data_IF_889297825174
#
_entry.id   IF_889297825174
#
_cell.length_a   1.000
_cell.length_b   1.000
_cell.length_c   1.000
_cell.angle_alpha   90.00
_cell.angle_beta   90.00
_cell.angle_gamma   90.00
#
_symmetry.space_group_name_H-M   'P 1'
#
loop_
_entity.id
_entity.type
_entity.pdbx_description
1 polymer ?
#
# COMPACT_ATOMS: atom_id res chain seq x y z
N UNK A 1 -17.49 19.91 25.69
CA UNK A 1 -15.66 20.03 25.43
C UNK A 1 -15.38 19.30 24.47
N UNK A 2 -15.39 20.24 23.27
CA UNK A 2 -14.75 19.01 21.71
C UNK A 2 -13.82 18.01 22.11
N UNK A 3 -13.35 17.20 21.19
CA UNK A 3 -12.93 16.16 20.90
C UNK A 3 -11.55 17.02 20.75
N UNK A 4 -10.95 17.57 19.93
CA UNK A 4 -10.20 18.17 19.73
C UNK A 4 -9.32 19.10 20.40
N UNK A 5 -9.85 19.83 21.29
CA UNK A 5 -10.14 20.49 22.44
C UNK A 5 -9.21 19.89 23.62
N UNK A 6 -10.06 18.71 23.70
CA UNK A 6 -10.02 17.79 24.81
C UNK A 6 -8.52 17.28 24.41
N UNK A 7 -7.78 16.84 23.15
CA UNK A 7 -6.63 16.11 22.73
C UNK A 7 -5.51 17.30 22.50
N UNK A 8 -5.98 18.91 22.48
CA UNK A 8 -5.43 19.94 22.90
C UNK A 8 -4.90 19.78 24.20
N UNK A 9 -5.69 19.97 25.32
CA UNK A 9 -5.60 19.90 26.40
C UNK A 9 -4.53 19.12 27.18
N UNK A 10 -4.56 17.60 26.78
CA UNK A 10 -3.66 17.09 26.97
C UNK A 10 -2.17 16.86 26.06
N UNK A 11 -2.33 17.09 25.11
CA UNK A 11 -1.16 18.09 24.30
C UNK A 11 0.00 18.94 24.72
N UNK A 12 -0.81 19.98 25.20
CA UNK A 12 -0.20 21.25 26.12
C UNK A 12 0.46 20.55 27.53
N UNK A 13 -1.03 19.86 27.64
CA UNK A 13 0.10 19.65 29.09
C UNK A 13 1.22 18.27 29.72
N UNK A 14 1.03 17.48 28.25
CA UNK A 14 2.18 16.58 28.14
C UNK A 14 3.88 17.43 28.36
N UNK A 15 4.13 18.30 28.25
CA UNK A 15 5.49 18.95 28.68
C UNK A 15 5.32 18.67 30.07
N UNK A 16 4.60 17.88 31.05
CA UNK A 16 5.07 17.99 32.19
C UNK A 16 5.21 16.20 32.55
N UNK A 17 4.93 15.58 31.35
CA UNK A 17 5.17 14.11 31.36
C UNK A 17 5.40 13.40 30.27
N UNK A 18 6.57 12.57 30.52
CA UNK A 18 7.29 12.23 28.84
C UNK A 18 6.60 11.17 28.32
N UNK A 19 5.62 10.10 28.97
CA UNK A 19 5.12 8.97 27.97
C UNK A 19 4.09 9.11 28.27
N UNK A 20 2.65 9.10 27.73
CA UNK A 20 1.13 8.95 27.71
C UNK A 20 0.90 8.41 26.25
N UNK A 21 -0.40 8.19 26.37
CA UNK A 21 -1.11 7.11 25.22
C UNK A 21 -1.37 8.49 24.12
N UNK A 22 -0.84 9.95 24.66
CA UNK A 22 -1.22 10.30 23.29
C UNK A 22 0.36 11.22 22.47
N UNK A 23 1.04 10.35 22.97
CA UNK A 23 2.45 10.32 22.17
C UNK A 23 1.78 9.98 20.60
N UNK A 24 3.04 10.85 19.47
CA UNK A 24 2.68 10.58 18.07
C UNK A 24 1.17 11.35 17.40
N UNK A 25 0.58 12.02 18.56
CA UNK A 25 -1.05 12.81 17.91
C UNK A 25 -0.26 13.94 17.38
N UNK A 26 -0.79 14.65 16.34
CA UNK A 26 -0.69 15.69 15.56
C UNK A 26 -1.84 16.20 15.79
N UNK A 27 -2.08 17.47 15.73
CA UNK A 27 -2.96 18.62 15.26
C UNK A 27 -3.11 19.30 14.22
N UNK A 28 -3.24 19.24 13.28
CA UNK A 28 -3.00 20.64 12.05
C UNK A 28 -4.60 21.61 11.93
N UNK A 29 -4.30 22.42 12.41
CA UNK A 29 -5.23 23.63 11.33
C UNK A 29 -5.26 24.52 10.36
N UNK A 30 -6.11 24.71 9.30
CA UNK A 30 -6.35 25.59 8.22
C UNK A 30 -7.20 26.70 8.39
N UNK A 31 -6.89 27.66 8.12
CA UNK A 31 -8.54 28.67 8.44
C UNK A 31 -8.29 29.39 7.49
N UNK A 32 -9.71 29.25 6.97
CA UNK A 32 -10.19 30.43 5.94
C UNK A 32 -11.37 31.17 6.61
N UNK A 33 -11.03 32.47 6.69
CA UNK A 33 -12.02 33.55 6.91
C UNK A 33 -11.38 33.42 8.47
N UNK A 34 -11.54 34.67 9.36
CA UNK A 34 -10.60 34.41 11.25
C UNK A 34 -12.15 33.81 11.58
N UNK A 35 -12.16 33.80 12.86
CA UNK A 35 -12.73 32.86 14.37
C UNK A 35 -13.33 34.47 14.53
N UNK A 36 -14.67 34.63 14.62
CA UNK A 36 -15.84 35.55 15.08
C UNK A 36 -15.59 35.48 16.71
N UNK A 37 -15.44 36.76 17.43
CA UNK A 37 -15.64 36.55 18.70
C UNK A 37 -17.12 35.90 19.80
N UNK A 38 -17.84 35.73 19.08
CA UNK A 38 -18.95 35.14 19.47
C UNK A 38 -19.04 33.50 19.46
N UNK A 39 -18.34 33.06 18.50
CA UNK A 39 -17.94 31.49 18.06
C UNK A 39 -17.07 30.49 19.16
N UNK A 40 -16.91 30.06 20.09
CA UNK A 40 -16.31 29.27 21.12
C UNK A 40 -15.73 28.13 20.54
N UNK A 41 -16.31 27.69 18.84
CA UNK A 41 -15.68 26.03 18.50
C UNK A 41 -14.39 26.47 17.64
N UNK A 42 -14.26 27.92 16.88
CA UNK A 42 -13.10 28.24 16.39
C UNK A 42 -12.09 28.73 17.49
N UNK A 43 -12.16 29.19 18.13
CA UNK A 43 -11.53 29.99 18.98
C UNK A 43 -10.30 29.30 19.25
N UNK A 44 -8.85 30.30 19.07
CA UNK A 44 -7.58 29.92 19.16
C UNK A 44 -6.87 31.01 20.05
N UNK A 45 -6.13 30.79 20.69
CA UNK A 45 -5.79 31.70 21.52
C UNK A 45 -5.30 33.28 20.43
N UNK A 46 -5.15 34.22 20.83
CA UNK A 46 -4.52 35.24 19.94
C UNK A 46 -5.04 35.43 18.87
N UNK A 47 -5.75 34.80 18.66
CA UNK A 47 -6.36 34.89 17.02
C UNK A 47 -8.28 35.48 16.80
N UNK A 48 -8.85 35.13 18.12
CA UNK A 48 -9.92 35.74 18.14
C UNK A 48 -10.31 37.54 17.38
N UNK A 49 -11.16 37.81 16.73
CA UNK A 49 -11.64 38.34 15.86
C UNK A 49 -12.97 39.22 16.12
N UNK A 50 -13.60 40.55 16.65
CA UNK A 50 -15.03 41.23 16.84
C UNK A 50 -15.35 41.36 15.21
N UNK A 51 -16.32 41.00 14.85
CA UNK A 51 -16.79 40.71 13.41
C UNK A 51 -15.97 40.30 12.20
N UNK A 52 -14.89 39.52 12.39
CA UNK A 52 -14.28 39.44 11.00
C UNK A 52 -15.33 39.48 9.71
N UNK A 53 -14.80 39.85 8.35
CA UNK A 53 -14.69 40.10 7.34
C UNK A 53 -15.42 38.49 6.83
N UNK A 54 -16.55 38.11 5.83
CA UNK A 54 -16.42 36.84 5.64
C UNK A 54 -15.50 36.78 4.83
N UNK A 55 -15.39 35.03 4.12
CA UNK A 55 -14.14 35.14 2.98
C UNK A 55 -15.16 34.25 2.53
N UNK A 56 -14.47 33.78 1.26
CA UNK A 56 -15.37 32.97 -0.16
C UNK A 56 -15.13 31.46 0.23
N UNK A 57 -16.04 30.91 0.91
CA UNK A 57 -15.47 29.29 1.20
C UNK A 57 -15.70 28.20 0.03
N UNK A 58 -17.22 28.62 -0.32
CA UNK A 58 -17.99 27.49 -1.53
C UNK A 58 -18.47 28.79 -2.82
N UNK A 59 -17.93 27.73 -4.14
CA UNK A 59 -18.74 28.29 -5.05
C UNK A 59 -20.10 27.22 -5.47
N UNK A 60 -20.80 27.59 -5.14
CA UNK A 60 -22.00 26.72 -4.71
C UNK A 60 -23.08 26.54 -6.90
N UNK A 61 -22.85 27.51 -7.64
CA UNK A 61 -23.41 27.40 -9.48
C UNK A 61 -21.77 28.22 -9.39
N UNK A 62 -21.66 28.15 -11.15
CA UNK A 62 -20.91 28.54 -12.27
C UNK A 62 -21.50 28.89 -13.42
N UNK A 63 -21.87 29.58 -13.77
CA UNK A 63 -22.54 30.09 -15.03
C UNK A 63 -21.46 30.35 -16.02
N UNK A 64 -21.15 29.37 -17.70
CA UNK A 64 -20.17 29.88 -18.32
C UNK A 64 -19.88 31.03 -19.30
N UNK A 65 -19.30 31.67 -19.18
CA UNK A 65 -19.15 33.19 -19.73
C UNK A 65 -19.65 33.52 -21.29
N UNK A 66 -19.74 32.39 -22.32
CA UNK A 66 -20.31 32.65 -23.59
C UNK A 66 -22.00 32.86 -23.38
N UNK A 67 -22.65 32.55 -21.87
CA UNK A 67 -23.99 32.64 -21.70
C UNK A 67 -24.31 34.48 -21.80
N UNK A 68 -23.26 35.21 -21.54
CA UNK A 68 -23.22 36.24 -21.54
C UNK A 68 -22.74 37.04 -23.26
N UNK A 69 -22.79 36.23 -24.02
CA UNK A 69 -22.49 36.64 -25.29
C UNK A 69 -23.69 35.94 -26.07
N UNK A 70 -24.34 37.64 -27.10
CA UNK A 70 -26.01 37.42 -27.26
C UNK A 70 -26.23 37.00 -28.67
N UNK A 71 -24.71 37.24 -29.93
CA UNK A 71 -24.96 36.74 -31.20
C UNK A 71 -24.72 35.05 -30.72
N UNK A 72 -24.97 34.20 -31.80
CA UNK A 72 -25.02 32.79 -31.44
C UNK A 72 -23.95 32.59 -32.26
N UNK A 73 -22.67 32.97 -33.60
CA UNK A 73 -22.05 32.65 -34.20
C UNK A 73 -20.71 32.37 -33.05
N UNK A 74 -20.72 33.96 -32.85
CA UNK A 74 -19.23 33.98 -31.74
C UNK A 74 -19.64 32.99 -30.31
N UNK A 75 -20.87 32.76 -29.70
CA UNK A 75 -21.40 31.92 -28.50
C UNK A 75 -20.78 30.65 -29.18
N UNK A 76 -20.49 30.10 -29.92
CA UNK A 76 -20.71 28.83 -30.02
C UNK A 76 -18.78 28.62 -30.84
N UNK A 77 -17.79 29.38 -31.24
CA UNK A 77 -16.63 29.62 -31.39
C UNK A 77 -16.08 30.30 -30.07
N UNK A 78 -16.47 30.70 -29.56
CA UNK A 78 -15.69 31.03 -27.44
C UNK A 78 -16.28 29.37 -27.40
N UNK A 79 -17.59 28.69 -27.26
CA UNK A 79 -17.55 27.75 -26.49
C UNK A 79 -16.48 26.73 -26.61
N UNK A 80 -16.46 26.60 -28.25
CA UNK A 80 -15.59 25.44 -28.66
C UNK A 80 -14.31 25.62 -28.47
N UNK A 81 -13.96 26.94 -28.28
CA UNK A 81 -12.38 27.38 -27.56
C UNK A 81 -11.68 27.46 -26.18
N UNK A 82 -13.16 27.39 -25.73
CA UNK A 82 -13.25 27.37 -24.26
C UNK A 82 -12.79 25.46 -23.65
N UNK A 83 -13.92 24.77 -24.89
CA UNK A 83 -13.49 23.46 -24.60
C UNK A 83 -11.85 22.63 -25.03
N UNK A 84 -11.23 23.71 -25.69
CA UNK A 84 -9.94 23.58 -26.32
C UNK A 84 -9.44 24.26 -25.19
N UNK A 85 -9.17 24.94 -24.58
CA UNK A 85 -8.16 25.29 -23.16
C UNK A 85 -8.85 24.60 -22.30
N UNK A 86 -9.57 24.01 -22.04
CA UNK A 86 -9.88 23.03 -20.60
C UNK A 86 -9.56 21.49 -20.97
N UNK A 87 -10.21 20.66 -21.87
CA UNK A 87 -9.85 19.53 -22.48
C UNK A 87 -8.53 18.86 -23.37
N UNK A 88 -8.41 20.01 -24.01
CA UNK A 88 -7.04 19.64 -25.22
C UNK A 88 -5.54 20.53 -24.67
N UNK A 89 -5.59 21.33 -23.58
CA UNK A 89 -4.70 21.78 -23.60
C UNK A 89 -4.75 23.50 -24.34
N UNK A 90 -5.84 23.52 -24.64
CA UNK A 90 -5.35 24.85 -26.13
C UNK A 90 -4.64 24.22 -27.49
N UNK A 91 -4.33 23.06 -27.96
CA UNK A 91 -3.68 22.85 -28.60
C UNK A 91 -4.33 21.38 -29.47
N UNK A 92 -6.36 21.48 -29.56
CA UNK A 92 -6.59 21.02 -30.64
C UNK A 92 -8.14 21.28 -30.23
N UNK A 93 -9.17 20.27 -31.27
CA UNK A 93 -10.34 20.47 -31.03
C UNK A 93 -11.06 19.45 -30.35
N UNK A 94 -12.16 19.81 -29.49
CA UNK A 94 -12.72 18.72 -29.00
C UNK A 94 -13.90 18.12 -29.98
N UNK A 95 -13.96 17.08 -29.97
CA UNK A 95 -15.18 16.34 -31.15
C UNK A 95 -15.55 14.71 -30.60
N UNK A 96 -17.31 15.09 -29.97
CA UNK A 96 -17.54 14.36 -29.45
C UNK A 96 -17.38 14.12 -27.95
N UNK A 97 -16.35 12.51 -27.62
CA UNK A 97 -15.92 12.45 -26.38
C UNK A 97 -14.19 12.63 -26.44
N UNK A 98 -13.67 12.90 -27.67
CA UNK A 98 -11.95 13.00 -27.75
C UNK A 98 -11.55 14.54 -28.09
N UNK A 99 -10.18 13.67 -28.29
CA UNK A 99 -9.69 15.75 -29.02
C UNK A 99 -8.52 15.25 -29.83
N UNK A 100 -9.16 16.21 -31.10
CA UNK A 100 -8.66 16.40 -32.31
C UNK A 100 -6.93 17.23 -31.97
N UNK A 101 -5.77 16.37 -31.55
CA UNK A 101 -4.91 17.20 -31.70
C UNK A 101 -4.22 18.03 -32.50
N UNK A 102 -3.88 19.36 -32.40
CA UNK A 102 -2.76 19.76 -33.91
C UNK A 102 -1.69 18.84 -34.08
N UNK A 103 -0.90 19.48 -35.47
CA UNK A 103 0.05 18.34 -35.56
C UNK A 103 1.34 19.08 -34.76
N UNK A 104 1.33 20.24 -33.49
CA UNK A 104 2.07 20.75 -33.07
C UNK A 104 2.06 20.09 -31.69
N UNK A 105 1.33 19.59 -31.33
CA UNK A 105 0.96 18.90 -30.13
C UNK A 105 1.39 17.16 -30.36
N UNK A 106 1.81 17.05 -31.08
CA UNK A 106 2.46 15.45 -30.54
C UNK A 106 3.76 15.53 -29.91
N UNK A 107 3.84 13.82 -29.32
CA UNK A 107 4.76 13.98 -28.62
C UNK A 107 6.03 13.50 -29.17
N UNK A 108 7.63 13.41 -28.34
CA UNK A 108 8.34 12.67 -28.98
C UNK A 108 8.20 11.32 -29.70
N UNK A 109 7.58 10.62 -29.59
CA UNK A 109 7.30 9.09 -30.49
C UNK A 109 6.33 9.62 -31.30
N UNK A 110 5.35 10.60 -31.40
CA UNK A 110 5.01 11.06 -32.86
C UNK A 110 3.16 10.90 -32.46
N UNK A 111 2.99 10.71 -31.01
CA UNK A 111 1.70 10.43 -30.10
C UNK A 111 0.66 11.34 -30.07
N UNK A 112 -0.63 11.82 -30.06
CA UNK A 112 -1.38 12.83 -29.65
C UNK A 112 -0.86 13.17 -28.28
N UNK A 113 -0.77 14.62 -27.63
CA UNK A 113 -0.15 14.85 -26.79
C UNK A 113 -1.18 16.39 -26.13
N UNK A 114 -2.50 16.48 -26.67
CA UNK A 114 -3.38 17.46 -26.10
C UNK A 114 -3.73 17.32 -25.35
N UNK A 115 -4.46 16.42 -24.98
CA UNK A 115 -5.12 15.84 -23.60
C UNK A 115 -3.98 15.47 -22.43
N UNK A 116 -4.04 15.30 -21.48
CA UNK A 116 -3.15 15.61 -20.34
C UNK A 116 -3.37 13.88 -20.23
N UNK A 117 -2.29 13.19 -19.75
CA UNK A 117 -2.60 11.56 -19.22
C UNK A 117 -1.68 11.57 -17.99
N UNK A 118 -2.61 11.99 -17.05
CA UNK A 118 -2.26 12.17 -15.53
C UNK A 118 -1.50 10.85 -15.27
N UNK A 119 -1.04 11.15 -14.00
CA UNK A 119 -0.39 10.04 -13.38
C UNK A 119 -1.02 9.18 -12.52
N UNK A 120 -1.32 7.88 -12.35
CA UNK A 120 -2.21 7.07 -11.66
C UNK A 120 -1.60 7.02 -10.46
N UNK A 121 -2.41 7.84 -9.07
CA UNK A 121 -1.96 7.65 -7.98
C UNK A 121 -1.93 6.10 -7.24
N UNK A 122 -1.28 5.24 -6.84
CA UNK A 122 -1.26 3.90 -6.28
C UNK A 122 -1.24 4.15 -4.76
N UNK A 123 -1.75 3.44 -4.18
CA UNK A 123 -2.31 3.55 -3.05
C UNK A 123 -2.42 1.89 -2.12
N UNK A 124 -2.20 1.97 -1.04
CA UNK A 124 -2.78 0.57 0.08
C UNK A 124 -3.93 0.93 0.11
N UNK A 125 -4.64 -0.44 -0.31
CA UNK A 125 -6.29 -0.04 0.05
C UNK A 125 -6.51 0.46 1.61
N UNK A 126 -7.24 1.45 2.12
CA UNK A 126 -7.49 2.04 3.71
C UNK A 126 -8.74 1.14 4.04
N UNK A 127 -9.24 -0.10 3.58
CA UNK A 127 -9.54 -1.10 4.50
C UNK A 127 -9.12 -2.58 4.76
N UNK A 128 -8.04 -2.66 4.21
CA UNK A 128 -7.31 -3.84 4.36
C UNK A 128 -5.98 -3.95 4.48
N UNK A 129 -5.45 -3.49 5.86
CA UNK A 129 -3.89 -3.75 6.38
C UNK A 129 -3.45 -4.38 5.94
N UNK A 130 -1.87 -4.35 4.87
CA UNK A 130 -1.05 -5.56 4.88
C UNK A 130 -0.89 -6.59 5.76
N UNK A 131 -0.57 -7.99 5.32
CA UNK A 131 -0.14 -9.03 6.70
C UNK A 131 1.04 -9.17 6.03
N UNK A 132 1.65 -10.29 6.51
CA UNK A 132 2.72 -11.01 6.25
C UNK A 132 3.00 -11.85 4.94
N UNK A 133 1.81 -12.12 4.02
CA UNK A 133 1.51 -12.94 2.67
C UNK A 133 0.75 -11.55 2.15
N UNK A 134 -0.17 -10.89 2.41
CA UNK A 134 -1.01 -10.10 1.65
C UNK A 134 -1.19 -8.96 1.54
N UNK A 135 -1.22 -8.27 0.36
CA UNK A 135 -0.96 -6.79 0.33
C UNK A 135 -1.96 -6.63 -0.71
N UNK A 136 -2.76 -5.50 -0.56
CA UNK A 136 -4.41 -4.99 -1.51
C UNK A 136 -3.34 -3.39 -1.88
N UNK A 137 -3.80 -3.03 -3.25
CA UNK A 137 -3.39 -1.81 -3.70
C UNK A 137 -4.93 -1.05 -4.08
N UNK A 138 -4.82 -0.04 -4.58
CA UNK A 138 -6.05 0.44 -4.84
C UNK A 138 -5.49 2.01 -6.19
N UNK A 139 -5.92 2.21 -6.63
CA UNK A 139 -5.90 3.48 -7.50
C UNK A 139 -7.13 3.77 -8.23
N UNK A 140 -7.36 5.26 -8.54
CA UNK A 140 -8.31 6.13 -9.02
C UNK A 140 -8.03 6.11 -10.58
N UNK A 141 -9.20 5.91 -11.39
CA UNK A 141 -9.24 6.03 -12.64
C UNK A 141 -8.65 7.84 -13.27
N UNK A 142 -7.74 7.34 -13.96
CA UNK A 142 -6.81 8.85 -14.40
C UNK A 142 -8.05 9.43 -15.85
N UNK A 143 -8.68 8.38 -16.50
CA UNK A 143 -9.21 8.95 -17.87
C UNK A 143 -10.26 9.83 -17.06
N UNK A 144 -10.14 11.07 -18.65
CA UNK A 144 -11.06 12.42 -18.07
C UNK A 144 -12.20 11.81 -18.92
N UNK A 145 -13.52 12.77 -18.49
CA UNK A 145 -14.84 12.63 -19.05
C UNK A 145 -14.85 12.73 -20.73
N UNK A 146 -14.17 13.47 -21.20
CA UNK A 146 -13.08 13.81 -22.73
C UNK A 146 -11.47 14.14 -22.98
N UNK A 147 -11.43 13.15 -23.59
CA UNK A 147 -10.04 13.87 -24.44
C UNK A 147 -9.67 12.05 -24.24
N UNK A 148 -8.38 12.25 -23.68
CA UNK A 148 -7.64 10.72 -23.33
C UNK A 148 -8.20 9.26 -22.82
N UNK A 149 -8.43 8.26 -23.38
CA UNK A 149 -8.98 7.38 -23.22
C UNK A 149 -7.97 6.22 -22.69
N UNK A 150 -7.92 5.47 -21.36
CA UNK A 150 -7.27 4.53 -20.95
C UNK A 150 -7.70 3.19 -21.41
N UNK A 151 -6.36 2.34 -21.98
CA UNK A 151 -6.62 0.93 -22.56
C UNK A 151 -5.92 -0.23 -21.78
N UNK A 152 -5.26 0.43 -20.56
CA UNK A 152 -4.20 -0.22 -19.57
C UNK A 152 -3.99 -0.03 -18.87
N UNK A 153 -3.80 -0.51 -17.06
CA UNK A 153 -2.78 0.23 -16.60
C UNK A 153 -1.78 -1.37 -16.12
N UNK A 154 -0.38 -0.58 -16.27
CA UNK A 154 0.67 -1.71 -16.01
C UNK A 154 1.42 -1.38 -14.72
N UNK A 155 0.91 -2.36 -14.37
CA UNK A 155 1.44 -2.91 -12.53
C UNK A 155 3.39 -3.99 -12.61
N UNK A 156 3.74 -3.26 -12.11
CA UNK A 156 5.15 -4.13 -11.70
C UNK A 156 5.33 -4.13 -10.64
N UNK A 157 5.73 -5.26 -10.09
CA UNK A 157 6.27 -5.33 -8.55
C UNK A 157 7.97 -6.76 -8.31
N UNK A 158 8.13 -6.43 -7.37
CA UNK A 158 9.54 -6.62 -7.12
C UNK A 158 9.62 -6.74 -5.61
N UNK A 159 10.56 -7.94 -5.28
CA UNK A 159 10.80 -8.25 -4.06
C UNK A 159 12.64 -7.35 -3.72
N UNK A 160 12.99 -6.09 -3.10
CA UNK A 160 13.61 -5.69 -3.00
C UNK A 160 15.20 -6.43 -1.84
N UNK A 161 15.77 -6.24 -1.81
CA UNK A 161 17.07 -7.25 -1.06
C UNK A 161 17.77 -6.26 -0.32
N UNK A 162 18.21 -6.31 0.76
CA UNK A 162 19.10 -5.50 1.73
C UNK A 162 20.35 -5.54 1.31
N UNK A 163 20.85 -6.23 0.15
CA UNK A 163 22.84 -6.41 0.06
C UNK A 163 23.16 -6.29 -1.03
N UNK A 164 22.45 -5.80 -1.95
CA UNK A 164 22.96 -5.54 -3.39
C UNK A 164 21.94 -5.02 -4.85
N UNK A 165 22.30 -3.91 -5.35
CA UNK A 165 21.89 -3.58 -6.49
C UNK A 165 20.85 -4.20 -7.45
N UNK A 166 19.63 -4.86 -6.79
CA UNK A 166 18.46 -4.84 -7.99
C UNK A 166 17.76 -3.84 -8.57
N UNK A 167 18.15 -2.78 -8.54
CA UNK A 167 17.83 -1.43 -8.73
C UNK A 167 17.76 -1.22 -10.39
N UNK A 168 18.66 -2.76 -10.96
CA UNK A 168 18.34 -2.68 -12.55
C UNK A 168 17.69 -3.78 -12.55
N UNK A 169 17.26 -4.76 -11.93
CA UNK A 169 15.68 -5.70 -12.09
C UNK A 169 14.61 -4.96 -12.19
N UNK A 170 14.06 -5.31 -13.68
CA UNK A 170 12.65 -4.90 -13.70
C UNK A 170 11.77 -6.34 -13.42
N UNK A 171 10.71 -5.45 -12.42
CA UNK A 171 9.88 -6.64 -11.51
C UNK A 171 9.21 -7.13 -12.67
N UNK A 172 8.42 -8.14 -11.85
CA UNK A 172 7.15 -8.89 -12.74
C UNK A 172 6.50 -7.99 -13.71
N UNK A 173 5.64 -7.74 -14.67
CA UNK A 173 5.23 -6.95 -15.52
C UNK A 173 3.66 -7.42 -15.41
N UNK A 174 2.63 -7.05 -14.84
CA UNK A 174 1.45 -7.31 -15.09
C UNK A 174 0.59 -6.34 -15.68
N UNK A 175 -0.15 -6.93 -16.86
CA UNK A 175 -1.13 -6.41 -17.82
C UNK A 175 -2.45 -6.25 -16.87
N UNK A 176 -3.23 -5.13 -16.65
CA UNK A 176 -4.38 -5.04 -15.47
C UNK A 176 -5.50 -5.95 -16.63
N UNK A 177 -5.58 -5.49 -18.24
CA UNK A 177 -6.34 -6.35 -19.21
C UNK A 177 -5.94 -7.59 -19.57
N UNK A 178 -4.97 -7.86 -19.62
CA UNK A 178 -4.71 -9.02 -20.55
C UNK A 178 -4.26 -10.26 -19.12
N UNK A 179 -3.18 -9.83 -18.58
CA UNK A 179 -2.84 -10.63 -17.75
C UNK A 179 -4.13 -10.68 -16.16
N UNK A 180 -4.29 -9.85 -15.51
CA UNK A 180 -5.25 -9.90 -14.60
C UNK A 180 -6.80 -10.40 -14.66
N UNK A 181 -7.23 -9.46 -15.93
CA UNK A 181 -8.93 -9.31 -15.85
C UNK A 181 -8.80 -11.16 -16.97
N UNK A 182 -8.19 -11.00 -17.87
CA UNK A 182 -8.39 -11.70 -18.65
C UNK A 182 -7.58 -13.18 -18.73
N UNK A 183 -5.81 -13.28 -18.07
CA UNK A 183 -5.28 -14.26 -17.94
C UNK A 183 -6.25 -15.61 -16.84
N UNK A 184 -5.55 -16.63 -16.55
CA UNK A 184 -6.07 -17.86 -15.66
C UNK A 184 -5.93 -17.34 -14.57
N UNK A 185 -6.64 -16.55 -13.75
CA UNK A 185 -6.52 -15.99 -12.30
C UNK A 185 -5.49 -16.82 -11.81
N UNK A 186 -4.27 -16.90 -11.42
CA UNK A 186 -3.72 -17.56 -10.19
C UNK A 186 -4.36 -16.89 -9.08
N UNK A 187 -4.62 -18.09 -7.64
CA UNK A 187 -4.88 -18.05 -6.77
C UNK A 187 -3.81 -16.92 -5.73
N UNK A 188 -2.54 -16.19 -6.56
CA UNK A 188 -1.75 -15.31 -5.69
C UNK A 188 -2.51 -13.83 -6.24
N UNK A 189 -2.26 -13.95 -7.18
CA UNK A 189 -3.16 -12.58 -7.44
C UNK A 189 -4.29 -12.22 -7.97
N UNK A 190 -5.24 -11.34 -7.52
CA UNK A 190 -6.87 -10.78 -8.43
C UNK A 190 -7.22 -9.47 -8.22
N UNK A 191 -7.68 -9.04 -8.82
CA UNK A 191 -8.08 -7.54 -9.84
C UNK A 191 -9.32 -7.36 -9.42
N UNK A 192 -9.55 -6.01 -9.19
CA UNK A 192 -11.13 -5.23 -9.37
C UNK A 192 -10.99 -4.22 -9.74
N UNK A 193 -12.66 -4.10 -9.97
CA UNK A 193 -12.72 -2.90 -10.73
C UNK A 193 -14.22 -2.49 -9.72
N UNK A 194 -14.29 -1.18 -9.29
CA UNK A 194 -15.46 -0.64 -8.30
C UNK A 194 -15.86 0.78 -8.70
N UNK A 195 -16.63 1.38 -8.16
CA UNK A 195 -17.22 2.46 -8.68
C UNK A 195 -16.85 3.69 -7.53
N UNK A 196 -16.28 4.42 -7.20
CA UNK A 196 -15.89 5.12 -6.63
C UNK A 196 -16.78 6.53 -5.95
N UNK A 197 -16.70 7.07 -5.15
CA UNK A 197 -17.87 8.01 -4.43
C UNK A 197 -18.34 8.88 -5.36
N UNK A 198 -18.19 8.95 -6.47
CA UNK A 198 -19.28 9.74 -7.76
C UNK A 198 -18.80 8.72 -9.14
N UNK A 199 -20.33 8.14 -9.12
CA UNK A 199 -20.16 6.37 -9.69
C UNK A 199 -19.22 6.73 -11.32
N UNK A 200 -19.13 8.10 -11.35
CA UNK A 200 -18.62 8.06 -13.13
C UNK A 200 -16.97 7.81 -12.99
N UNK A 201 -16.42 7.94 -11.52
CA UNK A 201 -14.73 7.19 -11.38
C UNK A 201 -14.79 5.91 -10.88
N UNK A 202 -13.95 5.30 -11.73
CA UNK A 202 -13.79 4.31 -11.42
C UNK A 202 -13.34 3.56 -10.27
N UNK A 203 -12.47 2.75 -9.05
CA UNK A 203 -11.51 3.25 -8.45
C UNK A 203 -11.40 1.46 -9.08
N UNK A 204 -10.23 1.00 -9.11
CA UNK A 204 -9.62 -0.48 -9.82
C UNK A 204 -8.17 -0.86 -8.49
N UNK A 205 -8.36 -2.02 -8.47
CA UNK A 205 -7.73 -2.53 -7.45
C UNK A 205 -7.31 -3.96 -7.95
N UNK A 206 -5.82 -3.88 -6.99
CA UNK A 206 -5.10 -5.45 -6.73
C UNK A 206 -4.55 -6.02 -5.81
N UNK A 207 -4.84 -7.03 -5.57
CA UNK A 207 -4.37 -8.01 -4.19
C UNK A 207 -3.60 -9.37 -4.44
N UNK A 208 -2.38 -9.00 -4.02
CA UNK A 208 -1.17 -9.85 -3.82
C UNK A 208 -1.60 -11.17 -3.04
N UNK A 209 -1.61 -12.15 -2.51
CA UNK A 209 -2.11 -12.87 -1.22
C UNK A 209 -0.89 -14.34 -0.70
N UNK A 210 0.32 -14.28 -1.75
CA UNK A 210 1.00 -15.14 -1.85
C UNK A 210 2.99 -14.29 -1.94
N UNK A 211 2.60 -13.25 -1.33
CA UNK A 211 3.83 -12.56 -0.85
C UNK A 211 4.80 -13.37 0.32
N UNK A 212 6.13 -12.98 0.19
CA UNK A 212 7.01 -13.55 1.45
C UNK A 212 7.00 -12.82 2.41
N UNK A 213 7.11 -13.09 3.56
CA UNK A 213 7.17 -12.40 4.93
C UNK A 213 8.15 -11.62 5.17
N UNK A 214 8.39 -10.95 5.88
CA UNK A 214 9.18 -9.90 6.23
C UNK A 214 9.72 -9.12 4.64
N UNK A 215 9.32 -9.23 3.97
CA UNK A 215 10.22 -8.91 2.48
C UNK A 215 9.85 -7.29 2.59
N UNK A 216 10.40 -6.82 2.11
CA UNK A 216 10.52 -5.19 1.48
C UNK A 216 9.95 -5.60 -0.30
N UNK A 217 8.83 -4.70 -0.77
CA UNK A 217 8.17 -4.97 -1.88
C UNK A 217 7.97 -3.54 -2.34
N UNK A 218 8.79 -3.37 -3.74
CA UNK A 218 8.25 -1.84 -4.14
C UNK A 218 6.89 -2.24 -5.62
N UNK A 219 6.21 -1.42 -5.74
CA UNK A 219 5.06 -1.68 -6.44
C UNK A 219 5.16 -0.34 -7.49
N UNK A 220 4.87 -0.06 -8.50
CA UNK A 220 4.72 0.61 -9.70
C UNK A 220 3.71 0.16 -10.67
N UNK A 221 3.09 1.89 -10.69
CA UNK A 221 2.18 1.46 -11.57
C UNK A 221 2.15 2.63 -12.33
N UNK A 222 1.98 2.94 -13.76
CA UNK A 222 1.39 4.04 -14.87
C UNK A 222 0.47 3.61 -15.82
N UNK A 223 -0.36 4.21 -16.54
CA UNK A 223 -1.55 4.16 -17.34
C UNK A 223 -1.27 4.14 -19.07
N UNK A 224 -1.70 3.34 -19.31
CA UNK A 224 -1.64 3.17 -21.00
C UNK A 224 -2.92 4.06 -21.67
N UNK A 225 -2.60 4.86 -22.89
CA UNK A 225 -3.49 5.37 -22.96
C UNK A 225 -4.11 4.32 -24.46
N UNK A 226 -5.11 4.63 -25.38
CA UNK A 226 -5.74 4.14 -26.14
C UNK A 226 -4.65 3.76 -27.77
N UNK A 227 -3.55 5.17 -28.33
CA UNK A 227 -2.77 5.38 -28.48
C UNK A 227 -1.42 4.70 -28.63
N UNK A 228 -0.86 4.70 -26.80
CA UNK A 228 0.01 4.00 -26.78
C UNK A 228 1.24 4.90 -25.59
N UNK A 229 0.62 5.81 -25.51
CA UNK A 229 1.40 7.00 -24.30
C UNK A 229 1.58 6.43 -23.20
N UNK A 230 2.12 6.52 -22.37
CA UNK A 230 2.77 5.88 -20.55
C UNK A 230 2.33 7.60 -20.43
N UNK A 231 1.71 7.22 -19.21
CA UNK A 231 1.61 8.31 -17.99
C UNK A 231 2.91 8.42 -16.82
N UNK A 232 2.92 9.08 -16.40
CA UNK A 232 4.25 9.24 -15.23
C UNK A 232 3.69 8.22 -14.00
N UNK A 233 5.22 7.62 -13.81
CA UNK A 233 5.11 6.07 -12.89
C UNK A 233 4.56 6.26 -11.71
N UNK A 234 4.23 5.80 -10.78
CA UNK A 234 3.68 6.08 -9.39
C UNK A 234 3.98 4.89 -8.33
N UNK A 235 4.59 4.78 -7.36
CA UNK A 235 5.40 3.87 -7.03
C UNK A 235 5.03 3.59 -5.17
N UNK A 236 4.79 2.61 -4.74
CA UNK A 236 4.29 2.31 -3.36
C UNK A 236 5.64 1.42 -2.79
N UNK A 237 6.60 1.51 -1.87
CA UNK A 237 7.55 0.94 -1.26
C UNK A 237 6.88 0.30 0.31
N UNK A 238 6.89 -0.98 0.57
CA UNK A 238 6.35 -1.25 1.73
C UNK A 238 6.95 -2.86 2.13
N UNK A 239 7.06 -2.74 3.93
CA UNK A 239 7.65 -4.16 4.18
C UNK A 239 6.18 -5.13 4.75
N UNK A 240 6.11 -6.18 4.49
CA UNK A 240 5.15 -7.01 4.51
C UNK A 240 5.65 -7.75 6.31
N UNK A 241 4.39 -7.93 7.04
CA UNK A 241 4.68 -8.20 8.15
C UNK A 241 5.62 -9.55 8.63
N UNK A 242 5.52 -9.70 9.56
CA UNK A 242 6.48 -10.43 10.02
C UNK A 242 5.75 -11.83 9.89
N UNK A 243 6.30 -13.25 9.73
CA UNK A 243 5.68 -14.56 9.61
C UNK A 243 5.23 -14.86 11.21
N UNK A 244 4.19 -15.79 10.78
CA UNK A 244 3.53 -16.14 12.15
C UNK A 244 4.38 -16.88 12.85
N UNK A 245 4.17 -16.81 14.32
CA UNK A 245 5.08 -17.52 15.31
C UNK A 245 3.85 -18.08 15.89
N UNK A 246 4.15 -19.90 15.97
CA UNK A 246 4.06 -20.10 17.23
C UNK A 246 4.85 -20.21 18.39
N UNK A 247 4.30 -19.69 19.46
CA UNK A 247 4.97 -19.16 20.87
C UNK A 247 5.13 -20.27 21.89
N UNK A 248 4.10 -21.10 22.28
CA UNK A 248 4.20 -22.27 22.59
C UNK A 248 5.08 -23.59 21.78
N UNK A 249 4.96 -23.35 21.00
CA UNK A 249 6.02 -24.71 20.44
C UNK A 249 6.82 -24.14 20.19
N UNK A 250 8.01 -22.72 20.49
CA UNK A 250 8.95 -21.67 20.32
C UNK A 250 9.42 -22.33 21.58
N UNK A 251 8.80 -22.05 22.49
CA UNK A 251 9.20 -22.23 24.39
C UNK A 251 9.38 -23.82 24.20
N UNK A 252 8.20 -24.83 23.53
CA UNK A 252 8.92 -26.20 23.92
C UNK A 252 9.87 -26.82 23.34
N UNK A 253 10.43 -26.06 21.98
CA UNK A 253 11.68 -26.27 21.46
C UNK A 253 12.82 -26.11 22.57
N UNK A 254 12.83 -24.25 22.83
CA UNK A 254 13.73 -24.20 23.81
C UNK A 254 14.19 -24.94 24.93
N UNK A 255 12.73 -25.64 25.83
CA UNK A 255 13.32 -26.74 26.57
C UNK A 255 13.67 -27.52 26.06
N UNK A 256 13.10 -28.47 24.66
CA UNK A 256 13.67 -29.67 24.36
C UNK A 256 15.49 -29.45 24.52
N UNK A 257 15.87 -28.33 23.68
CA UNK A 257 17.11 -27.88 23.01
C UNK A 257 18.29 -28.18 24.19
N UNK A 258 17.41 -27.34 25.48
CA UNK A 258 18.76 -27.29 26.31
C UNK A 258 18.26 -28.45 27.27
N UNK A 259 17.57 -29.49 26.86
CA UNK A 259 17.43 -30.90 27.79
C UNK A 259 18.66 -31.57 27.06
N UNK A 260 18.56 -31.71 25.42
CA UNK A 260 19.48 -32.02 24.38
C UNK A 260 20.89 -32.01 24.54
N UNK A 261 21.56 -30.31 25.07
CA UNK A 261 22.47 -29.59 25.48
C UNK A 261 22.64 -30.65 27.30
N UNK A 262 22.21 -30.57 27.62
CA UNK A 262 22.30 -31.25 29.49
C UNK A 262 22.37 -32.89 28.92
N UNK A 263 22.02 -33.03 28.20
CA UNK A 263 22.27 -34.70 27.60
C UNK A 263 23.60 -35.70 27.95
N UNK A 264 24.39 -34.59 27.56
CA UNK A 264 26.07 -34.83 27.39
C UNK A 264 26.68 -35.91 26.94
N UNK A 265 26.15 -36.62 25.40
CA UNK A 265 27.14 -37.75 24.81
C UNK A 265 26.60 -38.54 23.85
N UNK A 266 25.33 -37.90 23.38
CA UNK A 266 25.06 -38.94 22.38
C UNK A 266 25.25 -38.28 20.89
N UNK A 267 25.74 -38.39 19.97
CA UNK A 267 26.02 -37.81 18.27
C UNK A 267 24.44 -38.27 18.03
N UNK A 268 23.30 -38.63 18.29
CA UNK A 268 22.24 -38.39 17.76
C UNK A 268 21.50 -37.55 18.50
N UNK A 269 21.76 -36.97 19.48
CA UNK A 269 20.85 -35.74 20.26
C UNK A 269 21.71 -34.61 19.95
N UNK A 270 22.53 -34.67 19.35
CA UNK A 270 23.27 -33.23 19.00
C UNK A 270 22.69 -33.26 17.14
N UNK A 271 22.66 -34.71 16.45
CA UNK A 271 22.01 -34.11 15.19
C UNK A 271 20.22 -34.03 15.17
N UNK A 272 20.02 -34.61 16.49
CA UNK A 272 19.11 -33.75 16.56
C UNK A 272 18.30 -32.39 16.62
N UNK A 273 18.59 -32.40 17.77
CA UNK A 273 18.89 -30.56 18.06
C UNK A 273 19.28 -29.83 16.96
N UNK A 274 20.30 -30.41 16.30
CA UNK A 274 20.90 -29.31 14.48
C UNK A 274 19.14 -29.84 13.47
N UNK A 275 18.83 -30.70 13.57
CA UNK A 275 17.91 -30.67 12.75
C UNK A 275 16.76 -29.91 12.85
N UNK A 276 16.45 -30.46 14.33
CA UNK A 276 15.27 -29.31 14.93
C UNK A 276 15.43 -27.81 14.72
N UNK A 277 16.50 -27.38 14.72
CA UNK A 277 16.93 -26.01 14.64
C UNK A 277 16.72 -25.69 13.20
N UNK A 278 16.82 -26.69 12.46
CA UNK A 278 17.10 -26.07 10.97
C UNK A 278 15.98 -26.46 10.24
N UNK A 279 14.80 -26.82 10.76
CA UNK A 279 13.78 -27.75 10.01
C UNK A 279 12.77 -26.34 10.34
N UNK A 280 12.87 -25.56 11.68
CA UNK A 280 11.67 -24.57 11.96
C UNK A 280 12.00 -22.75 10.57
N UNK A 281 11.32 -22.11 11.10
CA UNK A 281 11.48 -21.34 9.90
C UNK A 281 12.64 -20.13 10.57
N UNK A 282 13.12 -18.95 10.07
CA UNK A 282 13.86 -17.92 10.82
C UNK A 282 13.53 -17.56 11.95
N UNK A 283 12.51 -16.93 12.14
CA UNK A 283 11.72 -16.35 12.83
C UNK A 283 11.47 -17.18 14.25
N UNK A 284 11.08 -18.24 13.85
CA UNK A 284 10.78 -19.64 14.59
C UNK A 284 11.75 -19.57 15.30
N UNK A 285 12.98 -19.72 14.78
CA UNK A 285 14.50 -20.21 15.39
C UNK A 285 15.09 -18.68 16.41
N UNK A 286 14.18 -17.60 15.74
CA UNK A 286 14.91 -16.33 16.77
C UNK A 286 13.75 -16.81 18.05
N UNK A 287 12.64 -16.86 17.72
CA UNK A 287 11.88 -16.88 18.43
C UNK A 287 12.24 -18.13 19.77
N UNK A 288 13.06 -19.05 19.85
CA UNK A 288 13.76 -20.28 19.97
C UNK A 288 14.87 -19.90 21.07
N UNK A 289 15.58 -18.82 19.97
CA UNK A 289 16.69 -18.07 21.14
C UNK A 289 16.00 -17.16 21.99
N UNK A 290 14.95 -16.52 21.90
CA UNK A 290 14.50 -15.29 22.60
C UNK A 290 14.00 -16.47 24.10
N UNK A 291 13.52 -17.71 23.91
CA UNK A 291 13.02 -18.20 24.64
C UNK A 291 13.68 -19.05 25.45
N UNK A 292 15.33 -19.57 24.98
CA UNK A 292 16.60 -20.15 25.73
C UNK A 292 17.02 -19.15 26.30
N UNK A 293 17.54 -17.89 26.11
CA UNK A 293 17.73 -17.09 26.77
C UNK A 293 17.11 -16.24 28.05
N UNK A 294 15.96 -16.17 27.83
CA UNK A 294 15.23 -16.04 28.74
C UNK A 294 15.38 -17.03 30.22
N UNK A 295 15.32 -18.32 29.87
CA UNK A 295 15.29 -19.33 30.92
C UNK A 295 16.85 -20.08 31.04
N UNK A 296 17.42 -19.89 30.66
CA UNK A 296 18.92 -20.83 30.37
C UNK A 296 20.25 -20.02 30.06
N UNK A 297 20.28 -18.57 30.11
CA UNK A 297 21.64 -17.64 29.37
C UNK A 297 22.37 -18.11 30.78
N UNK A 298 21.83 -17.88 31.77
CA UNK A 298 22.93 -18.33 33.15
C UNK A 298 23.65 -19.40 32.55
N UNK A 299 23.80 -20.20 32.16
CA UNK A 299 23.99 -21.42 32.34
C UNK A 299 25.47 -21.57 30.93
N UNK A 300 25.16 -20.15 30.00
CA UNK A 300 25.49 -20.29 28.73
C UNK A 300 24.50 -19.46 27.44
N UNK A 301 24.88 -18.47 26.62
CA UNK A 301 23.74 -18.09 26.14
C UNK A 301 23.61 -19.27 24.40
N UNK A 302 22.31 -18.97 24.00
CA UNK A 302 21.57 -19.84 22.92
C UNK A 302 23.13 -20.58 21.85
N UNK A 303 23.67 -18.68 21.38
CA UNK A 303 24.68 -19.51 20.86
C UNK A 303 25.99 -19.79 20.93
N UNK A 304 26.21 -19.36 22.22
CA UNK A 304 27.86 -20.01 22.84
C UNK A 304 27.65 -21.00 23.05
N UNK A 305 26.38 -21.66 23.83
CA UNK A 305 26.20 -23.44 24.30
C UNK A 305 25.92 -23.91 22.56
N UNK A 306 25.21 -23.56 21.72
CA UNK A 306 25.42 -24.24 20.76
C UNK A 306 26.21 -24.29 19.87
N UNK A 307 27.22 -23.87 19.72
CA UNK A 307 28.93 -23.77 19.32
C UNK A 307 29.35 -24.80 20.22
N UNK A 308 29.52 -24.84 21.74
CA UNK A 308 30.16 -25.87 22.52
C UNK A 308 29.70 -27.41 22.26
N UNK A 309 28.09 -27.69 22.15
CA UNK A 309 27.75 -29.11 21.86
C UNK A 309 27.13 -29.31 20.35
N UNK A 310 27.57 -28.44 19.27
CA UNK A 310 27.17 -28.72 17.62
C UNK A 310 27.95 -28.77 17.02
N UNK A 311 29.58 -27.67 17.90
CA UNK A 311 30.60 -27.65 16.86
C UNK A 311 30.42 -26.22 15.99
N UNK A 312 31.33 -25.56 16.02
CA UNK A 312 31.87 -24.35 14.99
C UNK A 312 31.08 -24.01 13.88
N UNK A 313 30.94 -24.75 12.85
CA UNK A 313 30.42 -25.04 11.62
C UNK A 313 29.14 -25.10 11.44
N UNK A 314 28.11 -25.94 12.47
CA UNK A 314 26.87 -25.83 12.70
C UNK A 314 26.38 -24.50 13.47
N UNK A 315 27.05 -23.92 14.81
CA UNK A 315 26.60 -22.95 14.97
C UNK A 315 26.80 -21.42 14.09
N UNK A 316 27.47 -21.51 13.32
CA UNK A 316 27.66 -20.36 12.68
C UNK A 316 26.53 -20.65 11.53
N UNK A 317 25.80 -21.64 10.68
CA UNK A 317 24.89 -21.69 10.04
C UNK A 317 23.40 -21.69 10.30
N UNK A 318 23.21 -22.04 12.09
CA UNK A 318 22.35 -21.58 13.06
C UNK A 318 22.15 -19.63 13.13
N UNK A 319 23.47 -19.41 13.27
CA UNK A 319 23.77 -17.71 13.28
C UNK A 319 23.05 -16.94 11.86
N UNK A 320 23.40 -17.53 10.61
CA UNK A 320 23.45 -17.14 9.82
C UNK A 320 21.53 -16.99 9.20
N UNK A 321 21.18 -18.25 9.71
CA UNK A 321 19.66 -17.97 9.65
C UNK A 321 18.92 -17.00 10.64
N UNK A 322 19.59 -16.84 11.72
CA UNK A 322 19.31 -15.60 12.37
C UNK A 322 19.35 -14.16 11.87
N UNK A 323 20.58 -13.95 11.42
CA UNK A 323 20.87 -12.91 10.56
C UNK A 323 20.30 -12.46 8.95
N UNK A 324 18.64 -13.87 8.79
CA UNK A 324 17.84 -13.24 8.32
C UNK A 324 16.71 -12.78 8.23
N UNK A 325 16.43 -12.51 10.07
CA UNK A 325 15.07 -11.54 9.87
C UNK A 325 15.73 -10.22 10.41
N UNK A 326 14.69 -9.56 9.71
CA UNK A 326 15.07 -7.87 9.47
C UNK A 326 15.25 -7.51 11.18
N UNK A 327 15.49 -6.04 11.19
CA UNK A 327 15.84 -5.35 12.34
C UNK A 327 14.09 -5.14 12.89
N UNK A 328 13.46 -4.80 12.29
CA UNK A 328 11.82 -4.72 12.49
C UNK A 328 11.78 -5.68 13.47
N UNK A 329 11.28 -7.18 12.31
CA UNK A 329 10.82 -8.43 12.81
C UNK A 329 11.85 -8.93 14.83
N UNK A 330 13.24 -8.65 14.33
CA UNK A 330 13.71 -9.13 15.41
C UNK A 330 13.90 -8.07 16.77
N UNK A 331 13.17 -7.31 16.39
CA UNK A 331 12.89 -6.27 17.84
C UNK A 331 11.12 -7.03 18.43
N UNK A 332 10.08 -7.13 17.37
CA UNK A 332 8.82 -7.57 17.57
C UNK A 332 8.65 -9.28 18.00
N UNK A 333 9.79 -9.70 17.49
CA UNK A 333 9.67 -11.11 18.40
C UNK A 333 10.67 -11.12 19.79
N UNK A 334 10.78 -10.34 20.42
CA UNK A 334 11.43 -10.65 21.75
C UNK A 334 10.57 -9.66 22.54
N UNK A 335 8.92 -9.93 21.71
CA UNK A 335 7.63 -9.36 22.83
C UNK A 335 7.65 -10.53 23.95
N UNK A 336 6.94 -9.97 25.32
CA UNK A 336 6.64 -10.87 26.27
C UNK A 336 6.09 -12.21 25.59
N UNK A 337 5.09 -12.33 25.26
CA UNK A 337 3.84 -13.38 24.25
C UNK A 337 3.49 -13.03 23.21
N UNK A 338 3.63 -13.73 22.14
CA UNK A 338 3.13 -13.89 20.51
C UNK A 338 2.07 -14.54 20.68
N UNK A 339 0.48 -13.97 20.30
CA UNK A 339 -0.61 -14.55 19.85
C UNK A 339 -0.68 -14.03 18.51
N UNK A 340 -1.75 -15.69 18.15
CA UNK A 340 -2.17 -15.59 16.31
C UNK A 340 -3.55 -14.59 16.06
N UNK A 341 -3.83 -13.85 15.59
CA UNK A 341 -5.35 -13.67 14.83
C UNK A 341 -5.26 -13.85 13.83
N UNK A 342 -6.66 -14.34 13.50
CA UNK A 342 -7.06 -14.37 12.28
C UNK A 342 -8.43 -13.28 11.82
N UNK A 343 -7.99 -12.48 10.64
CA UNK A 343 -8.71 -11.58 10.09
C UNK A 343 -9.19 -11.88 8.94
N UNK A 344 -10.88 -11.53 8.84
CA UNK A 344 -11.52 -12.04 7.75
C UNK A 344 -11.73 -10.85 6.60
N UNK A 345 -11.69 -10.72 5.53
CA UNK A 345 -11.87 -9.24 4.76
C UNK A 345 -12.13 -9.57 3.54
N UNK A 346 -13.13 -9.26 2.68
CA UNK A 346 -13.94 -8.96 1.83
C UNK A 346 -12.32 -8.49 0.57
N UNK A 347 -12.58 -9.01 -0.66
CA UNK A 347 -11.70 -8.10 -1.78
C UNK A 347 -12.94 -8.36 -3.67
N UNK A 348 -12.86 -7.60 -3.85
CA UNK A 348 -13.63 -7.81 -5.16
C UNK A 348 -12.53 -8.62 -6.03
N UNK A 349 -13.24 -9.88 -6.66
CA UNK A 349 -12.73 -10.45 -7.71
C UNK A 349 -13.12 -10.34 -9.27
N UNK A 350 -12.34 -9.59 -10.41
CA UNK A 350 -13.11 -9.26 -11.45
C UNK A 350 -12.83 -10.31 -12.51
N UNK A 351 -13.05 -10.40 -13.88
CA UNK A 351 -13.02 -10.98 -14.69
C UNK A 351 -13.22 -10.59 -15.81
N UNK A 352 -12.95 -10.60 -17.15
CA UNK A 352 -13.27 -10.29 -18.49
C UNK A 352 -14.09 -11.09 -18.77
N UNK A 353 -15.44 -10.43 -19.43
CA UNK A 353 -16.59 -11.54 -20.24
C UNK A 353 -16.12 -11.95 -21.35
N UNK A 354 -15.48 -10.85 -22.07
CA UNK A 354 -15.57 -10.53 -23.56
C UNK A 354 -13.91 -10.19 -24.01
N UNK A 355 -13.07 -10.88 -24.51
CA UNK A 355 -11.69 -10.08 -25.21
C UNK A 355 -12.18 -9.25 -26.08
N UNK A 356 -11.52 -7.94 -25.62
CA UNK A 356 -12.12 -6.82 -26.71
C UNK A 356 -11.05 -6.75 -28.29
N UNK A 357 -11.54 -6.42 -28.99
CA UNK A 357 -10.45 -6.11 -30.20
C UNK A 357 -9.51 -4.91 -30.00
N UNK A 358 -7.98 -5.05 -30.01
CA UNK A 358 -7.33 -4.48 -29.78
C UNK A 358 -6.16 -4.68 -31.67
N UNK A 359 -6.32 -3.35 -31.99
CA UNK A 359 -5.65 -2.75 -33.30
C UNK A 359 -3.90 -2.73 -33.02
N UNK A 360 -3.66 -2.81 -34.33
CA UNK A 360 -2.10 -2.84 -34.48
C UNK A 360 -1.34 -1.17 -33.72
N UNK A 361 -2.14 -0.36 -33.68
CA UNK A 361 -1.84 1.49 -33.37
C UNK A 361 -2.82 1.46 -32.50
N UNK A 362 -4.01 0.78 -32.02
CA UNK A 362 -5.23 1.43 -31.46
C UNK A 362 -5.35 -0.02 -30.54
N UNK A 363 -5.39 1.09 -29.10
CA UNK A 363 -6.27 -0.14 -28.19
C UNK A 363 -7.42 -0.09 -27.48
N UNK A 364 -8.19 -1.32 -27.34
CA UNK A 364 -9.29 -0.91 -26.99
C UNK A 364 -9.22 -0.53 -25.50
N UNK A 365 -10.70 0.14 -25.08
CA UNK A 365 -10.98 1.25 -24.00
C UNK A 365 -11.23 0.26 -22.59
N UNK A 366 -10.30 0.45 -21.49
CA UNK A 366 -10.53 -0.49 -20.42
C UNK A 366 -11.94 -0.59 -20.10
N UNK A 367 -12.25 0.80 -20.06
CA UNK A 367 -13.69 1.16 -19.21
C UNK A 367 -14.55 0.39 -19.26
N UNK A 368 -14.31 0.27 -21.10
CA UNK A 368 -15.77 -0.14 -21.74
C UNK A 368 -15.49 -1.82 -21.65
N UNK A 369 -14.86 -2.62 -21.28
CA UNK A 369 -14.53 -3.82 -20.92
C UNK A 369 -15.59 -4.27 -20.03
N UNK A 370 -16.51 -5.47 -20.65
CA UNK A 370 -17.01 -5.80 -19.74
C UNK A 370 -16.73 -6.94 -18.66
N UNK A 371 -17.50 -6.81 -17.68
CA UNK A 371 -16.41 -7.36 -16.24
C UNK A 371 -17.33 -8.17 -15.51
N UNK A 372 -17.15 -9.26 -14.91
CA UNK A 372 -18.39 -10.22 -14.02
C UNK A 372 -17.40 -9.72 -12.60
N UNK A 373 -17.73 -9.32 -11.76
CA UNK A 373 -17.31 -8.96 -10.30
C UNK A 373 -18.00 -10.38 -9.70
N UNK A 374 -17.03 -10.63 -8.62
CA UNK A 374 -17.27 -11.56 -7.25
C UNK A 374 -17.04 -11.11 -6.19
N UNK A 375 -17.64 -11.04 -4.88
CA UNK A 375 -16.52 -10.63 -3.67
C UNK A 375 -16.25 -12.03 -3.09
N UNK A 376 -14.93 -11.92 -2.90
CA UNK A 376 -14.33 -13.18 -2.03
C UNK A 376 -13.65 -12.67 -0.74
N UNK A 377 -13.39 -13.91 -0.26
CA UNK A 377 -13.12 -13.51 1.19
C UNK A 377 -11.27 -14.14 1.66
N UNK A 378 -10.55 -12.98 1.95
CA UNK A 378 -8.99 -13.32 2.20
C UNK A 378 -8.93 -13.87 3.85
N UNK A 379 -8.40 -14.98 4.53
CA UNK A 379 -7.96 -14.94 5.85
C UNK A 379 -6.70 -14.40 6.00
N UNK A 380 -6.82 -13.33 6.87
CA UNK A 380 -5.58 -12.83 6.63
C UNK A 380 -4.87 -13.11 8.18
N UNK A 381 -3.61 -14.43 8.09
CA UNK A 381 -3.06 -14.49 9.80
C UNK A 381 -2.50 -13.31 10.20
N UNK A 382 -2.12 -12.57 11.37
CA UNK A 382 -1.28 -11.91 11.89
C UNK A 382 -0.87 -12.22 13.25
N UNK A 383 0.19 -11.90 14.33
CA UNK A 383 0.73 -11.84 14.99
C UNK A 383 0.37 -10.60 15.77
N UNK A 384 -0.36 -10.86 17.28
CA UNK A 384 -0.39 -10.04 18.32
C UNK A 384 0.86 -9.81 19.13
N UNK A 385 1.66 -8.48 19.41
CA UNK A 385 2.45 -9.26 20.13
C UNK A 385 2.11 -7.93 21.38
N UNK A 386 3.05 -8.58 22.77
CA UNK A 386 2.18 -7.54 23.65
C UNK A 386 3.65 -7.61 25.18
N UNK A 387 3.10 -7.55 26.20
CA UNK A 387 3.43 -7.20 27.03
C UNK A 387 3.37 -8.57 28.60
N UNK A 388 1.85 -8.26 28.55
CA UNK A 388 1.39 -9.25 29.29
C UNK A 388 0.18 -10.00 28.17
N UNK A 389 -0.49 -10.53 28.42
CA UNK A 389 -1.81 -12.18 27.91
C UNK A 389 -3.26 -11.20 28.00
N UNK A 390 -2.87 -10.49 29.05
CA UNK A 390 -4.48 -9.88 29.27
C UNK A 390 -4.96 -8.99 28.70
N UNK A 391 -4.55 -8.49 27.26
CA UNK A 391 -5.43 -7.89 26.23
C UNK A 391 -4.44 -7.79 25.36
#
# INVERSE_FOLDING_TARGET
MPFITYLSGLLTAQMLSDDQLISGVEIRCEEKGRCPSTCHLCRRPGKEQLSPTPVLLEISRVVPLYTLIQDNGTKEAFKSALMSSYWCSGKGDVIDDWCRCDLSAFDTSGLPNCSPLPQPVLRLSPTVEPSSTVVSLEWVDVQPAIGTKVSDYILQHKKVDEYTDTDLYTGEFLSFADDLLSGLGTSCVAAGRSHGEVPEVSIYSVIFKCLEPDGLYKFTLYAVDTRGRHSELSTVTLRTACPLVDDNKAEEIADKIYNLYNGYTSGKEQQTAYNTLMEVSASMLFRVQHHYNSHYEKFGDFVWRSEDELGPRKAHLILRRLERVSSHCSSLLRSAYIQSRVDTVPYLFCRSEEVRPAGMVWYSILKDTKITCEEKMVSMARNTYGESKGR
#
